data_IF_490838705494
#
_entry.id   IF_490838705494
#
_cell.length_a   1.000
_cell.length_b   1.000
_cell.length_c   1.000
_cell.angle_alpha   90.00
_cell.angle_beta   90.00
_cell.angle_gamma   90.00
#
_symmetry.space_group_name_H-M   'P 1'
#
loop_
_entity.id
_entity.type
_entity.pdbx_description
1 polymer ?
#
# COMPACT_ATOMS: atom_id res chain seq x y z
N UNK A 1 -8.27 11.57 -4.62
CA UNK A 1 -6.88 10.91 -4.70
C UNK A 1 -6.63 10.18 -3.42
N UNK A 2 -6.72 8.56 -3.23
CA UNK A 2 -6.00 8.65 -1.88
C UNK A 2 -4.30 8.16 -1.71
N UNK A 3 -3.52 9.10 -1.13
CA UNK A 3 -1.66 9.26 -0.72
C UNK A 3 -1.61 7.95 -0.33
N UNK A 4 -0.90 6.86 -0.08
CA UNK A 4 -0.46 5.66 -0.01
C UNK A 4 0.75 5.56 0.83
N UNK A 5 1.42 5.20 1.97
CA UNK A 5 2.48 5.86 1.92
C UNK A 5 2.66 4.10 2.94
N UNK A 6 3.97 4.09 2.33
CA UNK A 6 4.25 2.68 3.24
C UNK A 6 5.30 3.23 4.14
N UNK A 7 4.57 2.34 5.04
CA UNK A 7 5.21 2.88 6.67
C UNK A 7 6.24 2.18 7.55
N UNK A 8 6.01 0.80 7.01
CA UNK A 8 6.99 -0.44 7.48
C UNK A 8 7.37 -1.43 6.11
N UNK A 9 8.65 -2.58 6.30
CA UNK A 9 8.79 -2.95 5.47
C UNK A 9 8.17 -4.04 5.46
N UNK A 10 8.00 -4.49 3.97
CA UNK A 10 7.48 -5.97 4.18
C UNK A 10 8.00 -7.05 4.36
N UNK A 11 9.52 -7.15 4.62
CA UNK A 11 10.67 -8.19 4.85
C UNK A 11 10.26 -8.64 6.15
N UNK A 12 9.98 -9.97 6.05
CA UNK A 12 9.27 -10.93 7.02
C UNK A 12 7.64 -11.39 6.81
N UNK A 13 6.96 -10.43 6.29
CA UNK A 13 5.58 -10.79 6.12
C UNK A 13 5.34 -11.53 5.11
N UNK A 14 4.18 -12.08 4.55
CA UNK A 14 3.92 -13.26 3.83
C UNK A 14 4.41 -12.39 2.37
N UNK A 15 4.56 -13.60 1.43
CA UNK A 15 4.58 -13.20 0.16
C UNK A 15 3.85 -12.06 -0.60
N UNK A 16 2.52 -12.49 -0.55
CA UNK A 16 1.12 -11.54 -0.98
C UNK A 16 0.85 -10.16 -0.50
N UNK A 17 1.92 -9.92 0.99
CA UNK A 17 1.55 -8.42 1.25
C UNK A 17 2.76 -7.73 0.05
N UNK A 18 3.86 -8.27 -0.56
CA UNK A 18 4.85 -7.61 -1.40
C UNK A 18 4.22 -7.21 -2.41
N UNK A 19 3.51 -8.33 -2.73
CA UNK A 19 3.31 -8.48 -4.05
C UNK A 19 1.84 -7.37 -4.06
N UNK A 20 1.37 -7.53 -3.03
CA UNK A 20 0.02 -6.17 -3.37
C UNK A 20 0.82 -5.00 -3.35
N UNK A 21 1.90 -4.94 -2.22
CA UNK A 21 2.58 -3.49 -2.26
C UNK A 21 2.93 -3.31 -3.89
N UNK A 22 3.80 -4.21 -4.35
CA UNK A 22 4.26 -4.01 -5.82
C UNK A 22 3.51 -3.52 -6.98
N UNK A 23 2.06 -3.89 -6.66
CA UNK A 23 1.00 -3.68 -7.39
C UNK A 23 0.50 -2.47 -7.30
N UNK A 24 0.72 -1.69 -6.29
CA UNK A 24 0.28 -0.25 -5.93
C UNK A 24 1.55 0.63 -6.02
N UNK A 25 2.27 -0.14 -6.55
CA UNK A 25 3.92 0.98 -6.89
C UNK A 25 4.60 1.09 -5.42
N UNK A 26 4.23 0.64 -4.64
CA UNK A 26 5.07 0.68 -3.69
C UNK A 26 6.45 -0.32 -3.52
N UNK A 27 7.61 0.20 -3.35
CA UNK A 27 8.82 -0.67 -3.20
C UNK A 27 10.04 -0.56 -2.23
N UNK A 28 9.86 0.51 -1.41
CA UNK A 28 10.65 1.30 -0.53
C UNK A 28 9.68 1.81 0.52
N UNK A 29 10.12 1.25 1.99
CA UNK A 29 9.64 2.26 3.24
C UNK A 29 9.54 3.55 2.41
N UNK A 30 8.25 4.13 3.19
CA UNK A 30 8.85 5.72 3.20
C UNK A 30 8.04 6.11 1.81
N UNK A 31 8.21 5.28 0.94
CA UNK A 31 7.90 5.46 -0.49
C UNK A 31 6.20 5.69 -0.54
N UNK A 32 5.89 7.23 -1.40
CA UNK A 32 4.26 7.07 -1.74
C UNK A 32 3.90 7.11 -2.78
N UNK A 33 2.42 6.80 -3.12
CA UNK A 33 1.66 7.11 -4.31
C UNK A 33 0.40 7.13 -4.33
N UNK A 34 0.18 7.79 -5.23
CA UNK A 34 -1.46 8.11 -5.04
C UNK A 34 -2.32 7.57 -6.39
N UNK A 35 -3.31 7.04 -5.53
CA UNK A 35 -3.95 6.19 -6.51
C UNK A 35 -5.64 6.42 -6.81
N UNK A 36 -6.33 6.87 -7.44
CA UNK A 36 -8.32 6.80 -7.85
C UNK A 36 -8.80 5.72 -6.61
N UNK A 37 -9.57 6.58 -5.79
CA UNK A 37 -10.09 6.14 -4.76
C UNK A 37 -11.51 5.08 -5.76
N UNK A 38 -11.08 3.96 -5.44
CA UNK A 38 -11.75 2.77 -6.50
C UNK A 38 -12.02 1.58 -5.23
N UNK A 39 -12.81 0.74 -5.46
CA UNK A 39 -13.11 -0.07 -4.88
C UNK A 39 -12.09 -1.48 -4.55
N UNK A 40 -11.27 -1.41 -5.69
CA UNK A 40 -10.13 -2.56 -5.95
C UNK A 40 -8.78 -2.16 -5.25
N UNK A 41 -9.08 -1.06 -5.09
CA UNK A 41 -7.50 0.03 -4.54
C UNK A 41 -7.66 -0.58 -2.92
N UNK A 42 -9.20 0.43 -2.31
CA UNK A 42 -9.48 -0.02 -1.03
C UNK A 42 -9.48 -1.37 -1.11
N UNK A 43 -9.61 -2.67 -1.39
CA UNK A 43 -9.63 -3.64 -1.29
C UNK A 43 -7.83 -4.32 -1.49
N UNK A 44 -7.15 -3.48 -1.92
CA UNK A 44 -5.94 -3.97 -2.24
C UNK A 44 -5.33 -3.55 -0.56
N UNK A 45 -5.50 -2.11 -0.21
CA UNK A 45 -5.30 -1.68 1.05
C UNK A 45 -5.37 -2.29 2.06
N UNK A 46 -6.44 -2.50 2.31
CA UNK A 46 -7.70 -3.75 3.09
C UNK A 46 -6.60 -4.49 3.83
N UNK A 47 -5.67 -5.29 2.53
CA UNK A 47 -5.11 -6.78 2.99
C UNK A 47 -3.32 -5.78 3.44
N UNK A 48 -2.92 -4.97 3.61
CA UNK A 48 -1.62 -4.35 3.87
C UNK A 48 -2.12 -3.10 4.58
N UNK A 49 -3.43 -2.59 5.06
CA UNK A 49 -3.19 -1.45 6.25
C UNK A 49 -2.58 -1.59 7.28
N UNK A 50 -2.12 -2.49 7.86
CA UNK A 50 -0.72 -2.73 9.04
C UNK A 50 0.46 -2.24 8.33
N UNK A 51 0.95 -2.23 6.81
CA UNK A 51 2.32 -1.67 6.05
C UNK A 51 2.08 -0.24 6.12
N UNK A 52 0.96 0.07 5.46
CA UNK A 52 0.79 1.89 4.77
C UNK A 52 -0.18 2.71 5.50
N UNK A 53 0.11 3.53 5.80
CA UNK A 53 -0.48 5.00 5.97
C UNK A 53 -1.50 5.41 4.41
N UNK A 54 -2.87 5.59 4.73
CA UNK A 54 -3.49 5.84 3.88
C UNK A 54 -4.49 7.58 4.05
N UNK A 55 -3.78 8.74 3.25
CA UNK A 55 -4.41 9.75 3.58
C UNK A 55 -5.72 9.96 2.30
N UNK A 56 -6.79 10.70 2.06
CA UNK A 56 -7.32 11.63 1.24
C UNK A 56 -6.46 12.94 1.34
N UNK A 57 -6.02 12.88 -0.09
CA UNK A 57 -5.93 14.35 -0.89
C UNK A 57 -6.96 14.34 -1.76
#
# INVERSE_FOLDING_TARGET
MLKITQIKSAIGYKPKAKLTLAALGLKKINQSVEKTDTPQIRGMIKKIDYLVKVEKV
#
